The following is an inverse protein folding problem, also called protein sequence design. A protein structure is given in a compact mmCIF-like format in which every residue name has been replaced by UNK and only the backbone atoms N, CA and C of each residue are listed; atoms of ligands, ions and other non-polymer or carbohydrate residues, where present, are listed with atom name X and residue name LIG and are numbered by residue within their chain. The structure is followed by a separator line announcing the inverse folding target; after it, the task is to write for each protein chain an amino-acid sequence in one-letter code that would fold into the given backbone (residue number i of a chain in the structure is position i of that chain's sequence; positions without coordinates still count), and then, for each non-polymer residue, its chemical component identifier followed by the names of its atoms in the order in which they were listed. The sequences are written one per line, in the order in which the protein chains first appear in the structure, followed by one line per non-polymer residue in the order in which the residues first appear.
data_IF_757504521110
#
_entry.id   IF_757504521110
#
_cell.length_a   1.000
_cell.length_b   1.000
_cell.length_c   1.000
_cell.angle_alpha   90.00
_cell.angle_beta   90.00
_cell.angle_gamma   90.00
#
_symmetry.space_group_name_H-M   'P 1'
#
loop_
_entity.id
_entity.type
_entity.pdbx_description
1 polymer ?
#
# COMPACT_ATOMS: atom_id res chain seq x y z
N UNK A 1 1.99 11.81 31.10
CA UNK A 1 0.74 11.03 30.07
C UNK A 1 -0.37 11.68 29.69
N UNK A 2 -0.02 12.73 29.18
CA UNK A 2 -0.63 12.24 27.53
C UNK A 2 -0.32 13.47 26.40
N UNK A 3 0.35 12.26 25.14
CA UNK A 3 0.77 12.97 24.08
C UNK A 3 -0.46 14.00 23.67
N UNK A 4 -0.17 15.24 23.18
CA UNK A 4 -1.12 15.83 22.34
C UNK A 4 -0.23 15.83 20.74
N UNK A 5 -0.67 14.67 19.81
CA UNK A 5 -0.42 14.57 18.93
C UNK A 5 -1.72 14.68 17.86
N UNK A 6 -2.89 15.69 18.00
CA UNK A 6 -3.54 15.97 17.26
C UNK A 6 -3.86 17.36 17.04
N UNK A 7 -3.54 17.96 15.48
CA UNK A 7 -4.11 19.18 15.10
C UNK A 7 -2.67 19.30 14.18
N UNK A 8 -2.49 18.39 13.43
CA UNK A 8 -1.87 17.99 11.98
C UNK A 8 -2.39 16.46 11.55
N UNK A 9 -3.32 16.81 10.01
CA UNK A 9 -4.06 15.78 9.40
C UNK A 9 -3.07 14.58 9.78
N UNK A 10 -3.79 13.43 10.15
CA UNK A 10 -2.97 12.22 10.66
C UNK A 10 -2.58 11.46 9.17
N UNK A 11 -1.56 11.50 8.91
CA UNK A 11 -1.07 10.56 7.41
C UNK A 11 -0.57 9.33 8.11
N UNK A 12 -1.53 8.10 7.77
CA UNK A 12 -0.96 7.34 7.76
C UNK A 12 -0.72 6.43 6.53
N UNK A 13 0.31 5.57 6.94
CA UNK A 13 0.68 4.62 5.99
C UNK A 13 0.60 3.32 6.00
N UNK A 14 0.59 2.28 5.14
CA UNK A 14 0.34 0.81 4.98
C UNK A 14 1.88 0.50 3.32
N UNK A 15 2.40 -0.44 3.97
CA UNK A 15 3.47 -0.71 2.83
C UNK A 15 2.32 -2.33 2.48
N UNK A 16 2.48 -2.95 1.45
CA UNK A 16 1.41 -3.94 0.69
C UNK A 16 2.61 -4.75 -0.32
N UNK A 17 2.62 -5.72 0.46
CA UNK A 17 3.43 -6.70 -1.33
C UNK A 17 2.45 -7.40 -2.01
N UNK A 18 2.47 -6.98 -2.98
CA UNK A 18 1.79 -7.40 -3.63
C UNK A 18 2.25 -7.94 -5.30
N UNK A 19 1.51 -9.32 -5.69
CA UNK A 19 1.87 -9.76 -7.02
C UNK A 19 1.21 -8.90 -8.23
N UNK A 20 1.89 -8.53 -9.04
CA UNK A 20 1.76 -8.10 -10.46
C UNK A 20 1.07 -9.23 -11.45
N UNK A 21 -0.55 -9.07 -11.65
CA UNK A 21 -1.18 -9.85 -12.84
C UNK A 21 -0.61 -9.15 -14.31
N UNK A 22 -0.81 -10.30 -15.78
CA UNK A 22 -0.09 -9.58 -16.70
C UNK A 22 -0.94 -8.57 -17.56
N UNK A 23 -2.15 -8.39 -16.62
CA UNK A 23 -3.03 -6.78 -17.34
C UNK A 23 -2.70 -5.96 -16.17
N UNK A 24 -1.33 -5.76 -15.21
CA UNK A 24 -0.76 -4.32 -14.29
C UNK A 24 -1.91 -4.27 -13.30
N UNK A 25 -2.45 -4.92 -12.85
CA UNK A 25 -3.39 -5.36 -11.81
C UNK A 25 -2.63 -6.18 -10.47
N UNK A 26 -3.51 -5.89 -9.21
CA UNK A 26 -2.48 -6.14 -8.36
C UNK A 26 -3.18 -7.74 -7.77
N UNK A 27 -2.90 -8.24 -7.21
CA UNK A 27 -3.22 -10.25 -6.10
C UNK A 27 -2.17 -10.67 -5.49
N UNK A 28 -2.49 -10.97 -4.52
CA UNK A 28 -1.84 -11.98 -3.61
C UNK A 28 -1.09 -10.80 -2.59
N UNK A 29 -1.93 -9.95 -2.28
CA UNK A 29 -1.37 -8.88 -1.57
C UNK A 29 -1.42 -8.96 -0.18
N UNK A 30 -0.33 -8.81 0.49
CA UNK A 30 -0.26 -9.05 2.00
C UNK A 30 0.20 -8.00 2.94
N UNK A 31 -0.26 -7.65 3.75
CA UNK A 31 -0.31 -6.08 4.55
C UNK A 31 1.39 -6.96 5.26
N UNK A 32 2.92 -5.64 4.95
CA UNK A 32 4.11 -5.82 5.53
C UNK A 32 4.53 -5.19 6.54
N UNK A 33 3.66 -3.76 6.40
CA UNK A 33 3.99 -2.48 7.95
C UNK A 33 2.29 -1.69 7.75
N UNK A 34 1.99 -0.98 8.63
CA UNK A 34 1.39 -0.06 9.10
C UNK A 34 1.99 1.09 9.51
N UNK A 35 1.77 2.36 9.59
CA UNK A 35 1.92 3.36 10.37
C UNK A 35 1.38 4.13 10.19
N UNK A 36 0.35 5.20 12.16
CA UNK A 36 0.63 4.08 13.07
C UNK A 36 0.47 2.73 13.46
N UNK A 37 0.87 1.82 13.71
CA UNK A 37 0.76 0.32 14.25
C UNK A 37 -0.58 0.37 14.95
N UNK A 38 -1.00 -0.76 14.26
CA UNK A 38 -2.66 -1.18 14.94
C UNK A 38 -3.89 -0.16 14.69
N UNK A 39 -3.31 0.92 13.85
CA UNK A 39 -4.79 1.92 13.39
C UNK A 39 -5.01 1.09 11.94
N UNK A 40 -5.55 -0.60 12.01
CA UNK A 40 -6.47 -0.71 10.83
C UNK A 40 -5.82 -0.21 9.50
N UNK A 41 -5.12 0.36 9.26
CA UNK A 41 -4.83 1.02 7.86
C UNK A 41 -4.34 0.28 6.81
N UNK A 42 -3.67 -1.21 7.30
CA UNK A 42 -2.88 -2.11 6.70
C UNK A 42 -4.40 -2.28 6.08
N UNK A 43 -5.43 -3.16 6.70
CA UNK A 43 -6.49 -3.76 6.10
C UNK A 43 -7.74 -3.05 5.31
N UNK A 44 -7.74 -1.58 5.63
CA UNK A 44 -8.04 -0.44 4.61
C UNK A 44 -7.71 -0.80 3.29
N UNK A 45 -6.11 -0.47 3.58
CA UNK A 45 -5.15 -0.47 2.14
C UNK A 45 -5.45 -1.55 1.67
N UNK A 46 -5.70 -2.39 2.07
CA UNK A 46 -5.71 -4.60 1.21
C UNK A 46 -6.87 -4.48 0.98
N UNK A 47 -7.77 -3.63 1.08
CA UNK A 47 -9.45 -4.03 0.33
C UNK A 47 -9.47 -3.03 -0.91
N UNK A 48 -8.94 -1.99 -1.09
CA UNK A 48 -8.45 -1.19 -2.16
C UNK A 48 -7.61 -1.35 -3.34
N UNK A 49 -6.60 -2.72 -2.73
CA UNK A 49 -5.42 -3.17 -3.63
C UNK A 49 -5.87 -3.84 -4.70
N UNK A 50 -7.33 -4.32 -5.19
CA UNK A 50 -8.32 -4.83 -5.65
C UNK A 50 -8.22 -3.97 -6.88
N UNK A 51 -8.63 -2.60 -6.37
CA UNK A 51 -8.72 -1.48 -7.60
C UNK A 51 -7.35 -1.06 -8.31
N UNK A 52 -6.03 -0.78 -7.44
CA UNK A 52 -4.72 -0.55 -8.35
C UNK A 52 -3.87 -1.24 -9.27
N UNK A 53 -3.69 -0.73 -10.14
CA UNK A 53 -3.39 -0.72 -11.58
C UNK A 53 -1.66 -0.46 -11.51
N UNK A 54 -0.88 -1.01 -12.13
CA UNK A 54 0.41 -0.57 -12.15
C UNK A 54 0.77 -1.03 -13.65
N UNK A 55 1.76 -0.08 -14.30
CA UNK A 55 2.70 -0.15 -15.40
C UNK A 55 3.23 -1.35 -15.24
N UNK A 56 3.51 -2.12 -16.15
CA UNK A 56 3.92 -3.63 -16.52
C UNK A 56 5.76 -3.19 -16.67
N UNK A 57 6.17 -1.98 -17.13
CA UNK A 57 7.41 -1.76 -17.80
C UNK A 57 8.04 -0.77 -16.55
N UNK A 58 8.64 -1.04 -15.42
CA UNK A 58 9.62 -0.61 -14.93
C UNK A 58 10.51 0.16 -15.41
N UNK A 59 11.05 1.40 -14.47
CA UNK A 59 12.32 2.25 -15.32
C UNK A 59 13.39 1.44 -15.56
N UNK A 60 13.59 0.72 -15.20
CA UNK A 60 15.00 -0.73 -15.95
C UNK A 60 14.68 -1.31 -16.72
N UNK A 61 13.51 -1.02 -17.47
CA UNK A 61 12.71 -2.04 -18.60
C UNK A 61 12.68 -3.51 -18.29
N UNK A 62 12.36 -3.86 -17.50
CA UNK A 62 11.63 -5.18 -16.87
C UNK A 62 10.44 -4.98 -16.77
N UNK A 63 9.78 -6.39 -17.25
CA UNK A 63 8.64 -6.42 -16.74
C UNK A 63 8.48 -6.68 -15.42
N UNK A 64 7.67 -5.83 -14.69
CA UNK A 64 6.70 -6.66 -13.68
C UNK A 64 6.08 -7.49 -13.12
N UNK A 65 5.33 -7.73 -14.15
CA UNK A 65 4.32 -9.36 -14.78
C UNK A 65 5.13 -10.47 -14.03
N UNK A 66 4.28 -10.83 -13.54
CA UNK A 66 4.38 -12.05 -12.02
C UNK A 66 5.47 -11.69 -10.79
N UNK A 67 5.36 -10.51 -10.47
CA UNK A 67 7.17 -10.15 -9.61
C UNK A 67 5.59 -9.48 -8.59
N UNK A 68 6.69 -10.26 -7.60
CA UNK A 68 6.08 -9.24 -5.98
C UNK A 68 6.50 -7.41 -6.36
N UNK A 69 6.25 -6.36 -5.78
CA UNK A 69 6.19 -5.48 -5.48
C UNK A 69 6.11 -4.81 -4.25
N UNK A 70 6.60 -4.19 -3.77
CA UNK A 70 5.92 -3.14 -2.58
C UNK A 70 5.23 -1.79 -3.11
N UNK A 71 4.04 -1.91 -2.78
CA UNK A 71 3.02 -0.49 -2.81
C UNK A 71 2.89 0.32 -1.49
N UNK A 72 3.64 1.33 -1.03
CA UNK A 72 2.89 1.90 0.02
C UNK A 72 1.49 3.14 -0.16
N UNK A 73 0.66 2.76 0.67
CA UNK A 73 -0.82 3.39 0.47
C UNK A 73 -0.44 4.22 1.52
N UNK A 74 -1.00 5.38 1.11
CA UNK A 74 -0.95 6.83 1.94
C UNK A 74 -2.31 7.10 2.42
N UNK A 75 -3.29 7.32 3.36
CA UNK A 75 -4.40 7.69 3.81
C UNK A 75 -4.34 8.93 4.80
N UNK A 76 -4.78 9.79 4.70
CA UNK A 76 -5.08 11.05 5.14
C UNK A 76 -6.36 10.92 5.85
N UNK A 77 -6.25 10.81 7.22
CA UNK A 77 -7.34 10.93 8.06
C UNK A 77 -7.88 12.16 8.51
N UNK A 78 -9.39 12.49 8.22
CA UNK A 78 -10.04 13.41 8.44
C UNK A 78 -10.33 13.73 9.93
#
# INVERSE_FOLDING_TARGET
MTQIKDTTPQIAEAILSCMVKRDGGLTACSVQSETPAELGVGQAALSMASQFQVDLMGPDGKSRAGSFIDVPVRIRIR
#
